data_IF_261410702218
#
_entry.id   IF_261410702218
#
_cell.length_a   1.000
_cell.length_b   1.000
_cell.length_c   1.000
_cell.angle_alpha   90.00
_cell.angle_beta   90.00
_cell.angle_gamma   90.00
#
_symmetry.space_group_name_H-M   'P 1'
#
loop_
_entity.id
_entity.type
_entity.pdbx_description
1 polymer ?
#
# COMPACT_ATOMS: atom_id res chain seq x y z
N UNK A 1 -53.78 39.08 21.23
CA UNK A 1 -52.10 39.28 20.85
C UNK A 1 -51.48 39.04 21.64
N UNK A 2 -50.02 38.33 20.21
CA UNK A 2 -48.54 38.06 21.31
C UNK A 2 -48.33 37.97 22.30
N UNK A 3 -47.51 36.85 22.76
CA UNK A 3 -46.32 36.19 22.24
C UNK A 3 -44.88 37.37 23.26
N UNK A 4 -44.21 37.04 24.21
CA UNK A 4 -42.77 37.00 23.84
C UNK A 4 -42.41 36.33 25.45
N UNK A 5 -41.40 35.62 24.77
CA UNK A 5 -40.61 34.57 25.58
C UNK A 5 -40.33 33.93 26.76
N UNK A 6 -40.90 32.72 27.11
CA UNK A 6 -39.64 32.21 28.42
C UNK A 6 -38.42 31.65 28.29
N UNK A 7 -37.20 32.95 28.88
CA UNK A 7 -35.86 32.21 28.34
C UNK A 7 -35.59 31.34 29.86
N UNK A 8 -35.89 29.93 29.14
CA UNK A 8 -35.59 29.32 30.92
C UNK A 8 -34.42 28.82 30.00
N UNK A 9 -33.06 28.98 30.68
CA UNK A 9 -31.75 28.09 30.63
C UNK A 9 -31.71 27.40 30.96
N UNK A 10 -32.24 26.11 30.13
CA UNK A 10 -31.73 24.89 30.64
C UNK A 10 -30.45 24.29 30.26
N UNK A 11 -29.88 24.43 31.33
CA UNK A 11 -28.37 23.04 31.60
C UNK A 11 -29.05 21.96 31.41
N UNK A 12 -28.73 21.54 30.09
CA UNK A 12 -28.74 20.21 29.50
C UNK A 12 -27.31 19.60 29.90
N UNK A 13 -27.76 19.11 30.80
CA UNK A 13 -26.28 18.18 30.96
C UNK A 13 -26.41 17.14 29.85
N UNK A 14 -25.38 17.43 29.10
CA UNK A 14 -25.28 16.49 28.10
C UNK A 14 -23.97 15.40 28.74
N UNK A 15 -25.12 13.82 28.85
CA UNK A 15 -24.13 13.12 29.21
C UNK A 15 -22.62 13.22 28.12
N UNK A 16 -21.96 13.19 28.81
CA UNK A 16 -20.59 13.21 28.69
C UNK A 16 -20.79 11.01 28.52
N UNK A 17 -21.06 10.41 27.03
CA UNK A 17 -20.75 9.51 26.60
C UNK A 17 -18.95 8.90 26.82
N UNK A 18 -18.89 8.30 28.00
CA UNK A 18 -17.51 7.97 28.46
C UNK A 18 -17.50 6.34 27.27
N UNK A 19 -17.46 6.79 25.94
CA UNK A 19 -16.73 5.91 24.95
C UNK A 19 -15.66 5.62 25.85
N UNK A 20 -15.91 3.71 26.48
CA UNK A 20 -14.39 3.11 26.88
C UNK A 20 -13.29 3.29 25.52
N UNK A 21 -12.31 4.43 26.28
CA UNK A 21 -11.01 3.88 24.96
C UNK A 21 -10.76 2.33 25.33
N UNK A 22 -11.06 1.87 24.45
CA UNK A 22 -10.68 0.48 24.36
C UNK A 22 -8.95 0.89 24.27
N UNK A 23 -8.23 0.17 25.15
CA UNK A 23 -7.49 0.23 25.02
C UNK A 23 -6.34 -0.21 24.13
N UNK A 24 -5.90 0.37 22.99
CA UNK A 24 -5.54 -0.66 21.74
C UNK A 24 -4.06 -1.35 21.91
N UNK A 25 -3.59 -1.25 23.29
CA UNK A 25 -2.46 -1.52 23.59
C UNK A 25 -1.96 -2.83 23.44
N UNK A 26 -3.07 -3.49 22.74
CA UNK A 26 -2.61 -5.62 22.33
C UNK A 26 -3.00 -5.74 20.84
N UNK A 27 -3.02 -4.78 20.31
CA UNK A 27 -3.03 -4.93 18.57
C UNK A 27 -1.79 -5.66 18.68
N UNK A 28 -1.22 -7.04 18.22
CA UNK A 28 -0.01 -7.66 17.64
C UNK A 28 -0.41 -7.22 16.19
N UNK A 29 0.42 -6.28 15.93
CA UNK A 29 0.80 -5.63 14.49
C UNK A 29 0.50 -6.95 13.67
N UNK A 30 -0.21 -7.29 12.67
CA UNK A 30 -0.56 -8.37 11.86
C UNK A 30 0.88 -8.12 11.59
N UNK A 31 1.68 -9.51 11.32
CA UNK A 31 2.87 -10.18 10.65
C UNK A 31 3.13 -9.07 9.23
N UNK A 32 3.62 -8.36 8.81
CA UNK A 32 3.82 -7.69 7.40
C UNK A 32 5.32 -8.13 6.82
N UNK A 33 5.30 -7.94 5.84
CA UNK A 33 6.14 -8.35 4.66
C UNK A 33 6.68 -6.42 3.89
N UNK A 34 8.10 -6.46 3.99
CA UNK A 34 8.24 -5.08 3.42
C UNK A 34 9.30 -5.00 2.17
N UNK A 35 8.63 -4.40 1.11
CA UNK A 35 9.26 -4.66 -0.26
C UNK A 35 9.75 -3.14 -0.38
N UNK A 36 11.15 -2.90 -0.65
CA UNK A 36 11.46 -1.54 -1.21
C UNK A 36 11.54 -1.69 -2.55
N UNK A 37 11.17 -0.41 -3.80
CA UNK A 37 11.56 -0.34 -5.02
C UNK A 37 11.80 0.60 -4.96
N UNK A 38 13.02 1.07 -5.76
CA UNK A 38 13.23 2.35 -6.52
C UNK A 38 12.96 2.41 -7.84
N UNK A 39 12.08 3.86 -7.97
CA UNK A 39 11.48 4.66 -9.14
C UNK A 39 11.84 5.73 -9.80
N UNK A 40 12.00 5.80 -11.06
CA UNK A 40 12.89 6.77 -11.36
C UNK A 40 12.16 7.53 -12.69
N UNK A 41 12.41 8.81 -13.28
CA UNK A 41 11.96 9.32 -14.49
C UNK A 41 13.27 10.66 -14.52
N UNK A 42 13.35 11.04 -15.98
CA UNK A 42 14.46 11.77 -16.65
C UNK A 42 14.02 12.73 -17.59
N UNK A 43 14.55 13.80 -17.18
CA UNK A 43 13.50 14.61 -18.05
C UNK A 43 14.57 15.69 -18.57
N UNK A 44 15.57 15.67 -20.00
CA UNK A 44 16.49 16.35 -20.60
C UNK A 44 16.57 18.47 -20.08
N UNK A 45 16.81 19.25 -20.24
CA UNK A 45 16.58 20.54 -20.24
C UNK A 45 16.79 21.35 -21.40
N UNK A 46 17.61 20.70 -22.46
CA UNK A 46 17.91 21.43 -23.54
C UNK A 46 16.51 21.06 -24.38
N UNK A 47 15.23 20.42 -24.35
CA UNK A 47 14.26 20.33 -24.70
C UNK A 47 13.42 21.51 -24.31
N UNK A 48 13.66 22.53 -23.51
CA UNK A 48 12.76 23.95 -22.99
C UNK A 48 13.34 24.61 -23.83
N UNK A 49 12.45 25.67 -24.50
CA UNK A 49 12.68 26.68 -24.95
C UNK A 49 13.42 27.73 -24.32
N UNK A 50 14.85 27.93 -24.21
CA UNK A 50 15.24 28.97 -23.33
C UNK A 50 15.13 30.39 -24.12
N UNK A 51 14.88 30.45 -25.52
CA UNK A 51 14.83 31.63 -26.26
C UNK A 51 13.39 32.17 -25.64
N UNK A 52 12.53 31.61 -25.50
CA UNK A 52 11.38 32.10 -25.11
C UNK A 52 11.60 32.47 -23.38
N UNK A 53 12.45 32.21 -23.11
CA UNK A 53 12.51 33.16 -21.38
C UNK A 53 12.46 34.95 -21.63
N UNK A 54 11.15 35.32 -20.86
CA UNK A 54 11.32 36.54 -20.52
C UNK A 54 11.60 36.74 -19.06
N UNK A 55 13.18 37.35 -18.90
CA UNK A 55 13.85 37.24 -17.83
C UNK A 55 12.81 38.33 -16.78
N UNK A 56 12.21 38.88 -16.28
CA UNK A 56 11.17 39.80 -15.21
C UNK A 56 11.84 39.23 -13.95
N UNK A 57 11.99 40.67 -13.38
CA UNK A 57 12.12 40.45 -12.25
C UNK A 57 11.49 39.99 -11.09
N UNK A 58 11.87 39.31 -10.45
CA UNK A 58 11.19 39.00 -9.24
C UNK A 58 10.59 39.63 -8.01
N UNK A 59 10.21 39.24 -7.39
CA UNK A 59 9.52 40.29 -5.89
C UNK A 59 11.13 40.35 -5.15
N UNK A 60 12.35 39.51 -5.39
CA UNK A 60 13.68 40.01 -4.47
C UNK A 60 14.02 40.62 -5.67
N UNK A 61 14.32 41.08 -6.66
CA UNK A 61 14.82 42.18 -7.52
C UNK A 61 16.09 41.18 -8.16
N UNK A 62 15.59 39.73 -8.68
CA UNK A 62 16.42 39.32 -9.39
C UNK A 62 15.72 38.91 -10.96
N UNK A 63 16.27 38.91 -11.94
CA UNK A 63 15.69 37.98 -13.18
C UNK A 63 15.42 36.96 -13.04
N UNK A 64 14.41 36.25 -13.68
CA UNK A 64 13.93 34.91 -13.14
C UNK A 64 13.10 34.55 -14.78
N UNK A 65 12.93 33.39 -15.24
CA UNK A 65 12.46 32.98 -16.03
C UNK A 65 11.46 31.59 -15.94
N UNK A 66 10.78 31.19 -16.11
CA UNK A 66 9.94 29.69 -15.33
C UNK A 66 9.45 29.30 -17.12
N UNK A 67 10.09 27.66 -16.68
CA UNK A 67 9.68 27.40 -18.49
C UNK A 67 8.84 26.07 -17.95
N UNK A 68 8.18 25.36 -18.76
CA UNK A 68 7.55 24.03 -18.40
C UNK A 68 7.57 23.36 -20.22
N UNK A 69 7.29 22.43 -20.48
CA UNK A 69 6.54 21.63 -21.47
C UNK A 69 5.60 20.63 -20.92
N UNK A 70 4.77 20.21 -22.01
CA UNK A 70 3.90 18.59 -21.72
C UNK A 70 4.82 17.38 -21.66
N UNK A 71 5.62 17.32 -22.05
CA UNK A 71 6.73 16.61 -22.12
C UNK A 71 7.39 16.53 -20.48
N UNK A 72 7.72 17.42 -20.30
CA UNK A 72 8.02 17.89 -18.51
C UNK A 72 7.27 16.93 -17.84
N UNK A 73 6.17 17.09 -17.95
CA UNK A 73 5.14 16.76 -17.06
C UNK A 73 4.62 14.95 -16.72
N UNK A 74 4.72 14.75 -18.24
CA UNK A 74 4.23 13.74 -18.87
C UNK A 74 5.48 12.18 -17.89
N UNK A 75 6.83 12.29 -17.80
CA UNK A 75 7.55 11.76 -17.67
C UNK A 75 7.22 11.83 -15.78
N UNK A 76 6.86 12.37 -15.11
CA UNK A 76 6.81 12.08 -13.30
C UNK A 76 5.42 11.77 -13.50
N UNK A 77 4.37 11.90 -14.28
CA UNK A 77 2.89 10.98 -14.82
C UNK A 77 3.08 9.72 -14.52
N UNK A 78 4.20 9.34 -15.71
CA UNK A 78 4.61 8.11 -16.13
C UNK A 78 5.05 7.03 -14.95
N UNK A 79 6.02 8.16 -14.24
CA UNK A 79 6.28 7.33 -13.19
C UNK A 79 5.54 6.66 -11.90
N UNK A 80 4.41 7.88 -11.76
CA UNK A 80 3.67 7.84 -10.97
C UNK A 80 2.80 6.38 -11.25
N UNK A 81 2.19 6.43 -12.44
CA UNK A 81 1.35 5.12 -13.14
C UNK A 81 2.38 3.95 -12.84
N UNK A 82 3.62 3.94 -12.63
CA UNK A 82 4.56 2.73 -12.90
C UNK A 82 3.83 1.93 -11.11
N UNK A 83 4.14 3.33 -9.87
CA UNK A 83 3.78 2.92 -8.83
C UNK A 83 2.59 2.36 -8.32
N UNK A 84 1.69 2.86 -9.14
CA UNK A 84 0.17 2.38 -8.72
C UNK A 84 0.65 0.69 -9.38
N UNK A 85 0.95 0.80 -10.80
CA UNK A 85 1.10 -0.65 -11.38
C UNK A 85 1.21 -1.99 -10.45
N UNK A 86 2.52 -0.87 -10.15
CA UNK A 86 3.58 -1.96 -8.56
C UNK A 86 2.97 -2.67 -7.87
N UNK A 87 1.50 -1.55 -7.05
CA UNK A 87 1.04 -1.73 -6.04
C UNK A 87 -0.11 -2.80 -6.32
N UNK A 88 -1.00 -2.76 -7.30
CA UNK A 88 -2.18 -3.17 -8.09
C UNK A 88 -2.01 -5.14 -7.91
N UNK A 89 0.01 -4.78 -8.55
CA UNK A 89 0.31 -6.24 -8.84
C UNK A 89 0.65 -7.51 -7.66
N UNK A 90 1.16 -6.53 -6.48
CA UNK A 90 1.26 -7.31 -5.15
C UNK A 90 -0.59 -7.40 -4.49
N UNK A 91 -1.06 -8.10 -5.44
CA UNK A 91 -2.21 -8.34 -4.41
C UNK A 91 -2.55 -8.92 -2.83
N UNK A 92 -2.19 -8.56 -2.25
CA UNK A 92 -2.56 -8.35 -0.79
C UNK A 92 -3.74 -8.07 -0.53
N UNK A 93 -4.63 -7.96 0.88
CA UNK A 93 -5.43 -7.44 1.53
C UNK A 93 -5.52 -6.56 2.04
N UNK A 94 -4.39 -5.99 2.20
CA UNK A 94 -3.69 -4.98 3.41
C UNK A 94 -2.57 -4.26 2.44
N UNK A 95 -1.98 -3.17 1.67
CA UNK A 95 -0.82 -2.97 1.49
C UNK A 95 -0.90 -1.34 2.29
N UNK A 96 -0.46 -0.79 2.64
CA UNK A 96 0.17 0.08 2.80
C UNK A 96 1.95 0.72 2.14
N UNK A 97 1.37 1.88 1.92
CA UNK A 97 2.83 2.15 1.00
C UNK A 97 3.35 3.43 1.38
N UNK A 98 4.34 4.19 1.22
CA UNK A 98 5.35 5.65 1.15
C UNK A 98 6.57 5.38 0.30
N UNK A 99 6.87 6.57 -0.35
CA UNK A 99 8.17 7.16 -0.41
C UNK A 99 8.78 7.20 0.81
N UNK A 100 10.19 7.00 0.53
CA UNK A 100 11.20 7.10 2.04
C UNK A 100 11.75 8.51 1.50
N UNK A 101 12.35 8.31 0.31
CA UNK A 101 13.02 9.63 0.16
C UNK A 101 12.93 9.88 -1.53
N UNK A 102 13.35 11.35 -1.58
CA UNK A 102 13.15 11.72 -2.92
C UNK A 102 14.64 11.66 -3.46
N UNK A 103 15.31 12.00 -4.04
CA UNK A 103 16.73 11.76 -4.52
C UNK A 103 16.55 12.80 -6.06
N UNK A 104 17.50 13.87 -5.80
CA UNK A 104 17.39 14.49 -6.76
C UNK A 104 18.85 14.34 -7.79
N UNK A 105 19.02 14.15 -9.26
CA UNK A 105 20.46 14.48 -9.58
C UNK A 105 20.17 15.63 -10.72
N UNK A 106 21.16 16.61 -10.62
CA UNK A 106 20.99 17.60 -11.55
C UNK A 106 22.26 18.07 -11.79
N UNK A 107 23.30 17.62 -12.75
CA UNK A 107 24.32 18.44 -13.00
C UNK A 107 25.12 17.72 -11.93
N UNK A 108 25.52 16.32 -12.04
CA UNK A 108 26.09 15.71 -11.54
C UNK A 108 25.85 16.17 -9.54
N UNK A 109 25.06 16.78 -9.63
CA UNK A 109 24.34 17.33 -8.22
C UNK A 109 23.55 16.40 -7.63
N UNK A 110 23.66 16.25 -6.23
CA UNK A 110 22.56 15.31 -5.72
C UNK A 110 21.90 15.88 -4.15
N UNK A 111 20.61 16.09 -4.40
CA UNK A 111 19.62 16.04 -3.70
C UNK A 111 19.16 15.68 -2.56
N UNK A 112 18.56 15.43 -1.53
CA UNK A 112 17.13 14.82 -0.79
C UNK A 112 16.19 15.72 -0.20
N UNK A 113 14.97 15.53 -0.82
CA UNK A 113 14.01 16.38 -0.47
C UNK A 113 13.31 15.34 0.49
N UNK A 114 13.94 15.80 1.81
CA UNK A 114 13.23 15.29 2.83
C UNK A 114 11.15 15.99 3.41
N UNK A 115 11.61 17.43 3.20
CA UNK A 115 10.80 18.27 3.33
C UNK A 115 9.33 18.54 2.55
N UNK A 116 9.58 17.59 1.48
CA UNK A 116 7.85 17.11 0.47
C UNK A 116 7.62 15.65 0.64
N UNK A 117 8.18 15.06 1.29
CA UNK A 117 7.43 13.56 1.69
C UNK A 117 6.26 13.51 1.98
N UNK A 118 6.31 14.02 2.75
CA UNK A 118 4.40 14.54 3.57
C UNK A 118 3.09 14.59 2.75
N UNK A 119 3.58 15.45 1.65
CA UNK A 119 3.14 16.04 1.24
C UNK A 119 2.76 14.84 -0.32
N UNK A 120 3.77 14.30 -0.76
CA UNK A 120 3.55 13.60 -1.19
C UNK A 120 3.09 12.45 -1.20
N UNK A 121 3.34 11.55 -0.01
CA UNK A 121 2.75 10.74 0.43
C UNK A 121 1.43 10.85 0.62
N UNK A 122 0.77 11.78 0.86
CA UNK A 122 -0.77 12.42 1.23
C UNK A 122 -1.09 12.13 -0.32
N UNK A 123 -0.45 12.75 -0.90
CA UNK A 123 -1.48 12.48 -2.44
C UNK A 123 -1.24 11.17 -3.36
N UNK A 124 -0.40 10.78 -3.01
CA UNK A 124 -0.18 8.94 -3.66
C UNK A 124 -1.30 8.29 -2.73
N UNK A 125 -1.65 9.21 -1.65
CA UNK A 125 -2.33 7.37 -0.27
C UNK A 125 -3.68 7.44 -1.64
N UNK A 126 -4.42 5.79 -1.34
CA UNK A 126 -5.20 5.06 -1.50
C UNK A 126 -5.78 4.66 -0.12
N UNK A 127 -7.23 4.91 -0.20
CA UNK A 127 -7.77 3.73 0.86
C UNK A 127 -7.86 2.93 0.25
N UNK A 128 -8.12 2.17 -0.74
CA UNK A 128 -8.44 0.88 -1.42
C UNK A 128 -7.30 0.65 -2.25
N UNK A 129 -6.00 -0.32 -2.24
CA UNK A 129 -5.79 -0.74 -3.40
C UNK A 129 -6.26 -1.49 -3.92
N UNK A 130 -7.44 -2.35 -3.86
CA UNK A 130 -8.17 -3.12 -4.96
C UNK A 130 -8.97 -2.32 -5.85
N UNK A 131 -9.18 -1.49 -5.50
CA UNK A 131 -9.84 -0.93 -7.23
C UNK A 131 -9.13 0.38 -7.24
N UNK A 132 -8.44 0.76 -7.34
CA UNK A 132 -7.90 1.64 -7.51
C UNK A 132 -7.71 2.33 -9.06
N UNK A 133 -8.15 3.15 -9.97
CA UNK A 133 -7.64 3.26 -10.93
C UNK A 133 -6.61 4.18 -11.12
N UNK A 134 -5.82 4.01 -12.06
CA UNK A 134 -4.46 4.29 -12.46
C UNK A 134 -4.84 5.70 -13.01
N UNK A 135 -5.59 6.45 -13.53
CA UNK A 135 -5.89 7.53 -13.72
C UNK A 135 -6.61 8.46 -12.64
N UNK A 136 -6.12 8.36 -11.35
CA UNK A 136 -6.56 8.86 -10.20
C UNK A 136 -5.95 10.18 -10.13
N UNK A 137 -4.54 9.78 -10.55
CA UNK A 137 -3.48 10.98 -9.90
C UNK A 137 -2.86 11.76 -11.19
N UNK A 138 -2.89 12.73 -11.67
CA UNK A 138 -2.25 13.72 -12.50
C UNK A 138 -1.23 14.86 -12.19
N UNK A 139 -0.39 14.76 -12.93
CA UNK A 139 0.37 16.02 -12.91
C UNK A 139 -0.12 16.87 -14.08
N UNK A 140 -0.56 18.03 -13.27
CA UNK A 140 -1.01 18.73 -14.65
C UNK A 140 -0.42 19.88 -14.81
N UNK A 141 1.25 20.24 -14.05
CA UNK A 141 2.20 20.71 -14.52
C UNK A 141 3.39 20.65 -13.72
N UNK A 142 4.39 20.72 -14.59
CA UNK A 142 5.38 20.96 -13.70
C UNK A 142 6.72 21.92 -14.70
N UNK A 143 7.43 22.44 -13.63
CA UNK A 143 8.10 23.79 -14.29
C UNK A 143 9.14 23.95 -13.74
N UNK A 144 10.38 24.33 -14.53
CA UNK A 144 11.62 24.92 -13.89
C UNK A 144 11.30 26.13 -13.31
N UNK A 145 11.97 26.76 -12.91
CA UNK A 145 12.30 28.30 -12.26
C UNK A 145 14.30 28.79 -12.33
N UNK A 146 14.33 29.29 -13.53
CA UNK A 146 15.86 29.52 -12.95
C UNK A 146 15.77 31.43 -13.18
N UNK A 147 17.05 31.79 -12.42
CA UNK A 147 17.65 32.90 -11.78
C UNK A 147 18.78 33.33 -12.93
N UNK A 148 18.46 34.91 -12.77
CA UNK A 148 19.50 35.21 -13.56
C UNK A 148 20.13 36.58 -12.18
N UNK A 149 21.61 36.55 -12.55
CA UNK A 149 21.84 37.54 -11.98
C UNK A 149 23.68 38.08 -12.47
N UNK A 150 23.66 39.51 -12.77
CA UNK A 150 24.78 40.59 -13.12
C UNK A 150 25.83 40.21 -12.23
N UNK A 151 26.75 39.92 -12.40
CA UNK A 151 28.20 39.97 -11.97
C UNK A 151 28.99 41.09 -12.62
N UNK A 152 29.63 42.55 -12.48
CA UNK A 152 31.13 43.16 -13.05
C UNK A 152 32.00 42.99 -13.83
N UNK A 153 32.15 41.43 -12.65
CA UNK A 153 33.82 40.89 -12.87
C UNK A 153 33.56 39.28 -14.10
N UNK A 154 32.12 39.02 -13.74
CA UNK A 154 32.37 37.32 -13.89
C UNK A 154 31.04 37.48 -15.03
N UNK A 155 30.15 38.26 -15.67
CA UNK A 155 29.28 38.88 -16.57
C UNK A 155 28.12 37.83 -15.75
N UNK A 156 27.24 37.33 -16.87
CA UNK A 156 26.19 36.70 -16.35
C UNK A 156 26.19 35.33 -15.47
N UNK A 157 25.59 35.29 -14.21
CA UNK A 157 25.22 33.98 -14.03
C UNK A 157 24.04 33.42 -13.35
N UNK A 158 24.15 32.50 -13.67
CA UNK A 158 21.89 31.96 -13.85
C UNK A 158 22.10 30.52 -12.74
N UNK A 159 21.03 30.31 -12.40
CA UNK A 159 20.83 29.51 -10.62
C UNK A 159 19.07 28.52 -11.13
N UNK A 160 19.37 27.42 -10.90
CA UNK A 160 18.01 26.98 -10.44
C UNK A 160 17.29 26.93 -9.30
N UNK A 161 16.40 28.06 -9.38
CA UNK A 161 15.85 27.92 -8.05
C UNK A 161 14.74 26.70 -7.62
N UNK A 162 14.07 26.48 -8.75
CA UNK A 162 13.10 25.67 -8.35
C UNK A 162 12.66 24.71 -9.35
N UNK A 163 12.03 23.34 -8.92
CA UNK A 163 10.98 22.73 -10.15
C UNK A 163 10.09 22.14 -9.01
N UNK A 164 9.02 22.36 -9.71
CA UNK A 164 7.80 22.37 -8.98
C UNK A 164 6.94 21.34 -9.86
N UNK A 165 6.49 20.73 -9.36
CA UNK A 165 5.29 19.77 -9.90
C UNK A 165 4.09 20.28 -8.92
N UNK A 166 2.87 20.35 -9.90
CA UNK A 166 1.41 20.90 -9.75
C UNK A 166 0.85 19.47 -9.93
N UNK A 167 0.51 18.39 -8.57
CA UNK A 167 -0.16 17.54 -8.77
C UNK A 167 -1.69 16.96 -8.21
N UNK A 168 -2.85 16.21 -9.01
CA UNK A 168 -3.99 16.35 -8.50
C UNK A 168 -4.47 15.03 -8.41
N UNK A 169 -4.55 14.47 -6.89
CA UNK A 169 -5.40 13.21 -6.34
C UNK A 169 -7.03 13.67 -6.99
N UNK A 170 -7.65 12.78 -7.74
CA UNK A 170 -9.35 12.78 -7.83
C UNK A 170 -9.52 11.76 -7.59
N UNK A 171 -9.59 11.12 -6.96
CA UNK A 171 -9.70 10.38 -5.51
C UNK A 171 -10.07 10.75 -4.07
N UNK A 172 -9.50 11.33 -3.84
CA UNK A 172 -8.89 12.17 -2.41
C UNK A 172 -9.66 13.98 -2.46
N UNK A 173 -9.82 14.53 -3.75
CA UNK A 173 -9.91 16.00 -4.23
C UNK A 173 -8.50 16.72 -3.51
N UNK A 174 -7.49 16.60 -3.57
CA UNK A 174 -6.46 16.75 -3.10
C UNK A 174 -5.23 17.51 -4.29
N UNK A 175 -5.08 18.81 -3.87
CA UNK A 175 -3.66 19.32 -4.91
C UNK A 175 -3.08 19.82 -4.32
N UNK A 176 -1.93 19.41 -4.94
CA UNK A 176 -0.78 19.93 -3.92
C UNK A 176 0.73 20.33 -5.04
N UNK A 177 1.19 21.63 -4.84
CA UNK A 177 2.55 21.67 -5.00
C UNK A 177 3.66 21.48 -4.40
N UNK A 178 4.57 20.17 -5.32
CA UNK A 178 5.57 19.37 -4.40
C UNK A 178 7.03 20.21 -5.41
N UNK A 179 7.40 20.81 -4.69
CA UNK A 179 9.01 21.25 -4.87
C UNK A 179 10.07 19.80 -4.92
N UNK A 180 10.24 19.55 -6.39
CA UNK A 180 11.25 18.70 -6.91
C UNK A 180 12.71 18.59 -6.85
N UNK A 181 12.79 20.12 -6.66
CA UNK A 181 14.49 20.40 -6.64
C UNK A 181 14.33 21.92 -5.91
N UNK A 182 15.18 22.21 -5.10
CA UNK A 182 14.87 23.75 -4.65
C UNK A 182 15.81 23.37 -3.63
N UNK A 183 16.79 24.76 -2.98
CA UNK A 183 17.55 25.00 -2.63
C UNK A 183 17.71 24.79 -0.95
N UNK A 184 18.62 24.44 -1.01
CA UNK A 184 20.02 25.01 0.43
C UNK A 184 21.43 24.24 -0.53
N UNK A 185 21.55 25.13 -1.55
CA UNK A 185 22.75 25.69 -2.30
C UNK A 185 22.68 26.50 -3.16
N UNK A 186 22.81 27.90 -3.90
CA UNK A 186 22.45 28.50 -5.13
C UNK A 186 23.58 27.99 -5.99
N UNK A 187 23.56 26.96 -6.35
CA UNK A 187 25.30 26.60 -7.57
C UNK A 187 24.74 27.88 -9.00
N UNK A 188 25.75 27.92 -9.03
CA UNK A 188 26.51 29.15 -9.73
C UNK A 188 26.75 28.58 -11.43
N UNK A 189 25.66 28.49 -12.49
CA UNK A 189 26.17 28.15 -13.80
C UNK A 189 26.80 29.42 -14.90
N UNK A 190 27.61 29.39 -15.55
CA UNK A 190 28.47 30.40 -16.12
C UNK A 190 27.50 30.64 -17.51
N UNK A 191 26.99 29.87 -17.63
CA UNK A 191 25.81 30.00 -19.45
C UNK A 191 24.49 28.99 -19.01
N UNK A 192 23.66 29.69 -20.05
CA UNK A 192 22.60 28.81 -20.28
C UNK A 192 22.74 27.69 -20.85
N UNK A 193 24.01 26.97 -21.55
CA UNK A 193 23.80 26.03 -21.88
C UNK A 193 24.72 24.76 -20.79
N UNK A 194 25.03 25.51 -19.60
CA UNK A 194 24.96 24.57 -18.78
C UNK A 194 23.55 24.17 -18.09
N UNK A 195 23.22 24.80 -18.31
CA UNK A 195 21.71 24.51 -17.83
C UNK A 195 21.15 23.65 -18.43
N UNK A 196 21.13 23.32 -19.61
CA UNK A 196 20.41 22.29 -20.64
C UNK A 196 21.15 20.78 -20.54
N UNK A 197 20.95 20.46 -19.27
CA UNK A 197 21.02 19.01 -19.11
C UNK A 197 20.19 18.01 -18.80
N UNK A 198 20.28 16.54 -18.00
CA UNK A 198 19.42 15.76 -17.62
C UNK A 198 19.55 16.23 -16.42
N UNK A 199 17.88 16.55 -15.92
CA UNK A 199 16.87 16.55 -14.61
C UNK A 199 16.45 14.69 -14.57
N UNK A 200 17.23 14.40 -13.37
CA UNK A 200 16.50 13.17 -13.14
C UNK A 200 16.23 12.69 -11.38
N UNK A 201 15.14 12.29 -11.57
CA UNK A 201 14.38 12.15 -9.77
C UNK A 201 14.71 10.31 -9.70
N UNK A 202 14.80 10.52 -8.37
CA UNK A 202 14.89 9.03 -8.26
C UNK A 202 13.94 8.80 -6.90
N UNK A 203 12.71 7.94 -6.38
CA UNK A 203 11.80 7.64 -5.58
C UNK A 203 12.13 6.40 -4.87
N UNK A 204 12.63 6.19 -3.81
CA UNK A 204 12.43 5.19 -3.03
C UNK A 204 11.66 4.91 -2.34
N UNK A 205 10.83 3.86 -2.56
CA UNK A 205 9.44 3.32 -2.70
C UNK A 205 9.43 2.05 -1.38
N UNK A 206 8.58 2.43 -0.66
CA UNK A 206 8.02 1.37 0.61
C UNK A 206 6.99 0.39 0.38
N UNK A 207 7.11 -0.97 0.25
CA UNK A 207 5.73 -1.40 0.41
C UNK A 207 5.34 -2.64 1.23
N UNK A 208 4.31 -1.83 2.22
CA UNK A 208 4.11 -2.89 3.35
C UNK A 208 2.75 -3.52 3.42
N UNK A 209 3.13 -4.94 2.84
CA UNK A 209 2.30 -6.27 2.38
C UNK A 209 1.43 -6.68 3.63
N UNK A 210 0.78 -7.15 3.68
CA UNK A 210 -0.29 -8.31 5.27
C UNK A 210 -0.74 -8.90 4.21
N UNK A 211 -1.02 -10.33 4.60
CA UNK A 211 -1.16 -11.15 3.77
C UNK A 211 -2.49 -11.62 4.75
N UNK A 212 -3.91 -11.73 3.85
CA UNK A 212 -4.93 -12.30 4.77
C UNK A 212 -5.11 -13.75 4.36
N UNK A 213 -5.27 -14.35 5.34
CA UNK A 213 -5.85 -15.90 4.45
C UNK A 213 -7.38 -15.72 4.62
N UNK A 214 -8.02 -15.11 5.38
CA UNK A 214 -9.49 -15.65 5.61
C UNK A 214 -10.09 -16.19 4.37
N UNK A 215 -10.48 -17.46 4.52
CA UNK A 215 -11.55 -17.97 3.52
C UNK A 215 -11.59 -18.96 4.41
N UNK A 216 -12.74 -19.90 3.05
CA UNK A 216 -13.87 -20.94 3.06
C UNK A 216 -13.65 -21.71 2.52
N UNK A 217 -12.97 -23.11 2.54
CA UNK A 217 -13.53 -23.75 1.27
C UNK A 217 -14.77 -24.41 1.48
N UNK A 218 -16.08 -23.91 1.04
CA UNK A 218 -17.10 -24.47 1.36
C UNK A 218 -17.88 -25.53 0.95
N UNK A 219 -17.28 -25.53 -0.47
CA UNK A 219 -17.04 -27.09 -1.70
C UNK A 219 -16.80 -27.85 -1.94
N UNK A 220 -15.56 -28.10 -1.11
CA UNK A 220 -14.61 -29.06 -0.86
C UNK A 220 -13.59 -29.30 -2.10
N UNK A 221 -12.85 -27.95 -2.34
CA UNK A 221 -12.06 -27.91 -3.53
C UNK A 221 -10.75 -28.64 -3.64
N UNK A 222 -10.28 -28.60 -1.88
CA UNK A 222 -8.96 -29.07 -1.15
C UNK A 222 -9.01 -30.77 -1.97
N UNK A 223 -9.88 -31.49 -2.05
CA UNK A 223 -9.58 -32.62 -2.46
C UNK A 223 -8.86 -33.45 -0.96
N UNK A 224 -8.47 -33.16 -0.29
CA UNK A 224 -7.74 -33.67 1.09
C UNK A 224 -8.70 -35.10 1.58
N UNK A 225 -8.03 -36.01 1.47
CA UNK A 225 -9.31 -37.03 2.10
C UNK A 225 -8.32 -37.33 3.38
N UNK A 226 -9.16 -37.62 4.34
CA UNK A 226 -7.98 -38.46 5.58
C UNK A 226 -8.26 -40.16 5.05
N UNK A 227 -7.21 -40.97 5.57
CA UNK A 227 -6.76 -42.27 5.13
C UNK A 227 -7.60 -43.27 6.37
N UNK A 228 -8.50 -44.26 5.30
CA UNK A 228 -8.99 -45.33 6.17
C UNK A 228 -8.06 -46.25 7.06
N UNK A 229 -7.65 -45.52 8.53
CA UNK A 229 -7.03 -47.13 9.86
C UNK A 229 -8.18 -46.97 10.55
N UNK A 230 -8.97 -46.20 10.57
CA UNK A 230 -10.07 -46.06 11.98
C UNK A 230 -11.78 -45.69 11.65
N UNK A 231 -12.73 -46.12 11.95
CA UNK A 231 -14.22 -45.63 11.68
C UNK A 231 -14.43 -44.60 12.41
N UNK A 232 -13.42 -43.88 12.69
CA UNK A 232 -13.79 -42.32 13.15
C UNK A 232 -12.25 -42.35 14.16
N UNK A 233 -11.78 -40.81 13.37
CA UNK A 233 -10.73 -40.07 13.78
C UNK A 233 -10.70 -38.93 15.35
N UNK A 234 -10.13 -39.13 16.43
CA UNK A 234 -10.20 -38.16 17.53
C UNK A 234 -8.98 -37.18 16.58
N UNK A 235 -9.76 -36.00 17.17
CA UNK A 235 -8.20 -34.26 16.59
C UNK A 235 -6.89 -35.21 16.87
N UNK A 236 -6.81 -35.74 17.71
CA UNK A 236 -5.05 -35.77 17.67
C UNK A 236 -4.46 -36.60 16.98
N UNK A 237 -5.61 -37.50 16.38
CA UNK A 237 -4.76 -38.61 15.66
C UNK A 237 -5.00 -37.74 13.77
N UNK A 238 -5.61 -37.32 13.57
CA UNK A 238 -5.67 -36.35 12.69
C UNK A 238 -4.51 -35.02 12.98
N UNK A 239 -4.42 -34.35 13.61
CA UNK A 239 -3.04 -33.46 13.88
C UNK A 239 -1.88 -34.32 13.54
N UNK A 240 -1.58 -35.38 14.33
CA UNK A 240 -0.47 -36.01 13.88
C UNK A 240 -0.45 -36.99 12.56
N UNK A 241 -1.72 -36.71 11.74
CA UNK A 241 -1.64 -36.98 10.46
C UNK A 241 -1.00 -35.88 9.15
N UNK A 242 -1.39 -35.23 9.97
CA UNK A 242 -1.01 -33.66 9.43
C UNK A 242 0.44 -33.05 9.85
N UNK A 243 0.79 -33.83 10.84
CA UNK A 243 2.35 -33.42 11.36
C UNK A 243 3.92 -34.66 11.02
N UNK A 244 2.82 -35.64 10.50
CA UNK A 244 3.96 -36.83 10.18
C UNK A 244 4.48 -36.56 8.90
N UNK A 245 5.74 -35.90 8.36
CA UNK A 245 6.61 -35.79 7.24
C UNK A 245 6.48 -36.75 6.39
N UNK A 246 6.20 -38.06 6.65
CA UNK A 246 6.19 -39.06 5.73
C UNK A 246 5.52 -38.93 4.72
N UNK A 247 3.83 -37.88 5.08
CA UNK A 247 2.35 -37.89 4.12
C UNK A 247 2.81 -36.16 3.72
N UNK A 248 3.85 -35.62 3.78
CA UNK A 248 3.46 -34.14 3.21
C UNK A 248 2.46 -33.17 2.86
N UNK A 249 1.49 -34.01 4.08
CA UNK A 249 0.37 -33.13 3.99
C UNK A 249 0.29 -31.56 4.50
N UNK A 250 1.12 -31.27 5.19
CA UNK A 250 1.11 -29.81 5.47
C UNK A 250 1.50 -28.82 3.99
N UNK A 251 2.71 -29.68 3.45
CA UNK A 251 3.28 -29.02 1.63
C UNK A 251 1.80 -29.34 0.95
N UNK A 252 1.16 -30.06 1.13
CA UNK A 252 0.02 -30.23 -0.12
C UNK A 252 -1.06 -29.05 0.79
N UNK A 253 -1.42 -28.78 2.02
CA UNK A 253 -2.27 -27.38 2.94
C UNK A 253 -1.76 -26.19 1.65
N UNK A 254 -0.30 -25.99 2.37
CA UNK A 254 0.26 -25.11 2.08
C UNK A 254 -0.08 -24.55 0.44
N UNK A 255 0.66 -25.60 0.02
CA UNK A 255 0.24 -25.62 -1.92
C UNK A 255 -1.15 -25.14 -2.07
N UNK A 256 -2.13 -25.95 -1.68
CA UNK A 256 -3.45 -25.68 -1.79
C UNK A 256 -4.09 -23.98 -1.21
N UNK A 257 -3.56 -23.59 -0.05
CA UNK A 257 -3.87 -22.07 0.08
C UNK A 257 -3.22 -21.11 -0.46
N UNK A 258 -1.98 -21.38 -0.96
CA UNK A 258 -1.50 -20.77 -1.98
C UNK A 258 -1.96 -19.99 -2.81
N UNK A 259 -1.99 -21.29 -3.80
CA UNK A 259 -2.86 -21.46 -5.29
C UNK A 259 -4.38 -20.88 -5.35
N UNK A 260 -4.95 -21.23 -4.08
CA UNK A 260 -6.48 -20.79 -4.00
C UNK A 260 -6.51 -18.88 -3.75
N UNK A 261 -5.91 -18.41 -2.40
CA UNK A 261 -5.26 -17.16 -2.30
C UNK A 261 -4.85 -16.20 -3.02
N UNK A 262 -4.23 -16.87 -4.29
CA UNK A 262 -2.40 -16.37 -4.79
C UNK A 262 -1.74 -15.61 -4.00
N UNK A 263 -1.41 -16.44 -2.88
CA UNK A 263 0.00 -15.88 -2.40
C UNK A 263 1.04 -16.37 -2.10
N UNK A 264 2.27 -16.23 -1.23
CA UNK A 264 3.09 -16.70 -1.19
C UNK A 264 3.48 -17.12 0.61
N UNK A 265 2.63 -17.98 1.20
CA UNK A 265 3.14 -18.49 2.62
C UNK A 265 4.38 -19.77 2.18
N UNK A 266 5.18 -19.16 3.40
CA UNK A 266 5.89 -20.23 3.19
C UNK A 266 6.01 -21.20 4.62
N UNK A 267 5.24 -21.15 5.49
CA UNK A 267 4.33 -22.23 6.62
C UNK A 267 2.99 -22.07 6.70
N UNK A 268 2.68 -22.83 7.53
CA UNK A 268 1.50 -22.26 7.92
C UNK A 268 1.50 -23.32 9.95
N UNK A 269 0.86 -22.94 10.60
CA UNK A 269 0.70 -23.12 12.48
C UNK A 269 0.49 -24.54 12.30
N UNK A 270 0.54 -25.39 13.42
CA UNK A 270 0.67 -26.56 14.00
C UNK A 270 -1.02 -26.64 13.79
N UNK A 271 -1.77 -27.58 12.87
CA UNK A 271 -3.53 -27.34 12.82
C UNK A 271 -3.80 -28.04 14.27
N UNK A 272 -4.16 -27.21 15.08
CA UNK A 272 -5.28 -27.16 16.54
C UNK A 272 -6.49 -26.97 16.18
N UNK A 273 -7.06 -26.29 15.27
CA UNK A 273 -8.63 -25.89 15.13
C UNK A 273 -9.18 -26.78 14.42
N UNK A 274 -10.63 -27.47 14.96
CA UNK A 274 -11.77 -28.10 14.20
C UNK A 274 -12.80 -27.75 14.46
N UNK A 275 -13.57 -27.30 13.55
CA UNK A 275 -15.25 -27.25 13.49
C UNK A 275 -15.78 -28.42 12.66
N UNK A 276 -17.09 -28.23 13.17
CA UNK A 276 -18.39 -29.43 12.92
C UNK A 276 -18.68 -28.83 11.16
N UNK A 277 -18.73 -29.56 10.14
CA UNK A 277 -19.29 -28.98 9.15
C UNK A 277 -20.84 -29.20 8.73
N UNK A 278 -21.62 -28.38 8.55
CA UNK A 278 -23.06 -28.32 8.22
C UNK A 278 -23.62 -28.21 6.52
N UNK A 279 -23.81 -29.08 5.98
CA UNK A 279 -24.40 -29.14 4.76
C UNK A 279 -25.68 -27.90 4.94
N UNK A 280 -25.80 -26.87 4.31
CA UNK A 280 -26.71 -26.00 3.88
C UNK A 280 -26.99 -25.96 2.46
N UNK A 281 -28.40 -26.91 2.50
CA UNK A 281 -29.25 -27.17 1.37
C UNK A 281 -29.71 -25.90 0.76
N UNK A 282 -29.56 -24.35 1.02
CA UNK A 282 -30.33 -23.72 0.25
C UNK A 282 -28.98 -22.90 -0.66
N UNK A 283 -27.91 -22.73 -0.07
CA UNK A 283 -26.48 -22.60 -0.52
C UNK A 283 -25.73 -23.57 -1.16
N UNK A 284 -26.21 -24.90 -1.40
CA UNK A 284 -25.17 -26.07 -1.93
C UNK A 284 -24.09 -25.76 -1.46
N UNK A 285 -23.53 -25.82 0.03
CA UNK A 285 -22.66 -25.43 0.54
C UNK A 285 -22.22 -26.18 1.85
N UNK A 286 -21.34 -26.24 2.25
CA UNK A 286 -20.23 -26.62 3.71
C UNK A 286 -20.35 -24.99 4.52
N UNK A 287 -20.71 -25.51 5.76
CA UNK A 287 -20.57 -24.25 6.81
C UNK A 287 -20.04 -24.65 7.91
N UNK A 288 -18.87 -23.71 8.71
CA UNK A 288 -18.57 -24.36 9.74
C UNK A 288 -19.10 -23.31 10.56
N UNK A 289 -19.68 -24.90 11.49
CA UNK A 289 -20.60 -24.47 12.75
C UNK A 289 -19.79 -24.60 14.59
N UNK A 290 -20.21 -23.87 15.20
CA UNK A 290 -19.94 -23.74 16.42
C UNK A 290 -18.32 -23.43 16.71
N UNK A 291 -18.09 -23.49 18.05
CA UNK A 291 -16.55 -22.92 18.83
C UNK A 291 -16.09 -24.06 18.06
N UNK A 292 -14.65 -24.14 17.75
CA UNK A 292 -13.34 -24.31 18.00
C UNK A 292 -13.48 -25.82 19.11
N UNK A 293 -13.75 -27.35 18.12
CA UNK A 293 -13.73 -28.23 19.12
C UNK A 293 -12.21 -28.39 19.91
N UNK A 294 -11.25 -28.42 19.55
CA UNK A 294 -9.73 -28.35 19.95
C UNK A 294 -9.46 -30.19 20.07
N UNK A 295 -8.76 -30.04 20.95
CA UNK A 295 -8.02 -31.45 21.11
C UNK A 295 -9.37 -32.51 21.89
N UNK A 296 -10.41 -32.61 22.16
CA UNK A 296 -11.14 -32.83 23.01
C UNK A 296 -11.12 -34.76 22.19
N UNK A 297 -11.49 -35.40 23.08
CA UNK A 297 -11.63 -36.58 22.94
C UNK A 297 -12.78 -36.98 21.94
N UNK A 298 -13.44 -36.39 21.14
CA UNK A 298 -14.91 -36.75 20.48
C UNK A 298 -14.14 -37.07 19.27
N UNK A 299 -15.05 -38.06 18.70
CA UNK A 299 -14.15 -38.54 17.27
C UNK A 299 -14.99 -37.57 15.98
N UNK A 300 -14.55 -37.79 15.16
CA UNK A 300 -15.65 -36.92 13.63
C UNK A 300 -15.93 -38.11 13.22
N UNK A 301 -17.48 -38.28 13.66
CA UNK A 301 -18.19 -39.45 12.66
C UNK A 301 -19.04 -38.91 12.05
N UNK A 302 -18.96 -37.40 11.20
CA UNK A 302 -19.38 -36.74 10.38
C UNK A 302 -18.06 -37.33 9.42
N UNK A 303 -18.97 -37.18 7.71
CA UNK A 303 -18.29 -37.57 6.56
C UNK A 303 -17.63 -36.25 6.14
N UNK A 304 -17.72 -35.22 6.92
CA UNK A 304 -16.98 -34.16 6.57
C UNK A 304 -16.85 -32.68 7.60
N UNK A 305 -15.48 -32.36 7.95
CA UNK A 305 -15.43 -31.29 8.97
C UNK A 305 -14.19 -30.30 8.76
N UNK A 306 -14.40 -29.18 9.06
CA UNK A 306 -13.12 -28.36 8.94
C UNK A 306 -12.24 -28.55 9.41
N UNK A 307 -11.01 -28.28 9.04
CA UNK A 307 -9.46 -27.73 10.05
C UNK A 307 -9.71 -25.82 9.84
N UNK A 308 -9.18 -25.48 10.71
CA UNK A 308 -8.71 -24.02 10.86
C UNK A 308 -7.09 -23.67 10.58
N UNK A 309 -6.59 -23.27 9.76
CA UNK A 309 -5.29 -23.15 9.21
C UNK A 309 -4.78 -21.60 9.54
N UNK A 310 -3.91 -21.84 10.07
CA UNK A 310 -3.26 -20.49 10.48
C UNK A 310 -1.65 -19.97 10.17
N UNK A 311 -0.86 -19.22 9.97
CA UNK A 311 0.28 -18.94 9.99
C UNK A 311 0.29 -17.18 10.66
N UNK A 312 0.28 -17.21 12.39
CA UNK A 312 0.74 -16.25 13.20
C UNK A 312 1.68 -15.64 12.64
N UNK A 313 3.06 -15.88 11.79
CA UNK A 313 4.25 -14.98 11.97
C UNK A 313 4.05 -14.36 10.85
N UNK A 314 3.18 -14.91 9.71
CA UNK A 314 3.50 -14.24 7.97
C UNK A 314 2.22 -13.62 7.98
N UNK A 315 0.89 -14.04 8.20
CA UNK A 315 -0.27 -13.93 8.37
C UNK A 315 -1.59 -13.50 9.16
N UNK A 316 -2.34 -13.00 8.75
CA UNK A 316 -3.80 -12.71 9.20
C UNK A 316 -5.41 -13.73 9.18
N UNK A 317 -6.07 -14.01 9.86
CA UNK A 317 -7.12 -14.90 9.39
C UNK A 317 -6.78 -15.83 9.80
N UNK A 318 -7.48 -17.02 9.04
CA UNK A 318 -8.08 -18.07 9.06
C UNK A 318 -8.60 -18.73 8.14
N UNK A 319 -7.58 -19.37 7.60
CA UNK A 319 -8.28 -20.48 6.34
C UNK A 319 -8.97 -21.62 6.66
N UNK A 320 -10.72 -22.03 6.39
CA UNK A 320 -11.00 -22.93 7.21
C UNK A 320 -10.84 -23.87 6.08
N UNK A 321 -10.13 -25.03 5.88
CA UNK A 321 -9.96 -25.94 4.68
C UNK A 321 -11.28 -27.04 5.04
N UNK A 322 -12.04 -27.51 4.30
CA UNK A 322 -13.10 -28.73 4.57
C UNK A 322 -12.61 -30.14 3.55
N UNK A 323 -12.27 -31.05 5.14
CA UNK A 323 -11.77 -32.33 4.95
C UNK A 323 -13.19 -33.05 4.81
N UNK A 324 -12.78 -34.48 4.02
CA UNK A 324 -13.49 -35.67 4.26
C UNK A 324 -12.95 -36.33 4.93
N UNK A 325 -14.02 -37.08 5.43
CA UNK A 325 -13.46 -38.39 6.51
C UNK A 325 -14.35 -39.54 5.32
N UNK A 326 -13.45 -40.38 5.26
CA UNK A 326 -13.85 -41.51 4.38
C UNK A 326 -14.92 -42.53 5.16
N UNK A 327 -16.23 -42.25 5.25
CA UNK A 327 -17.52 -43.01 5.80
C UNK A 327 -17.23 -44.58 4.83
N UNK A 328 -17.23 -45.53 5.69
CA UNK A 328 -17.28 -47.04 4.47
C UNK A 328 -18.87 -47.04 4.17
#
# INVERSE_FOLDING_TARGET
MKKVLFSLTATSLTLAAFTPIVNRQNRIDPPFTTIEKRFSYSYNFNNLDFNSCNWNINAEGLKSCTLSTPEFSHGLEDMIKEIYQFVIAEKFATNQYKVLSIYTNFNNRSDSLRNELDNFNELLYINTPTNTNIDQVKVTNQSVTFERTYDPYFGDKFYVKNVIAEIENHETNISKKINLYGIPSYHVFKSVDELKTNFINHFNFELTLVIDLTYIDDIFKSEIILPNEVYFQAPIQIINWFEKNENKQREKVLEYINKELSISLKKIDKISKFYKAEYDFNSNQFVPVGNNIGDSREFYEDPYFFIGVTSEDESIGEFKMLIKNLKN
#
